data_IF_410196874701
#
_entry.id   IF_410196874701
#
_cell.length_a   1.000
_cell.length_b   1.000
_cell.length_c   1.000
_cell.angle_alpha   90.00
_cell.angle_beta   90.00
_cell.angle_gamma   90.00
#
_symmetry.space_group_name_H-M   'P 1'
#
loop_
_entity.id
_entity.type
_entity.pdbx_description
1 polymer ?
#
# COMPACT_ATOMS: atom_id res chain seq x y z
N UNK A 1 12.19 -4.99 -19.75
CA UNK A 1 11.20 -4.30 -20.67
C UNK A 1 10.71 -3.11 -20.58
N UNK A 2 10.59 -2.10 -21.07
CA UNK A 2 10.37 -0.67 -20.42
C UNK A 2 8.87 -0.69 -20.54
N UNK A 3 7.87 -0.38 -18.99
CA UNK A 3 6.94 0.04 -18.97
C UNK A 3 6.46 1.17 -20.06
N UNK A 4 5.35 0.59 -20.57
CA UNK A 4 4.52 1.89 -21.67
C UNK A 4 3.57 2.53 -20.91
N UNK A 5 2.78 3.82 -20.88
CA UNK A 5 2.03 4.32 -20.60
C UNK A 5 0.97 4.59 -21.35
N UNK A 6 -0.27 4.17 -21.31
CA UNK A 6 -1.10 4.71 -22.07
C UNK A 6 -1.49 6.40 -22.07
N UNK A 7 -1.57 6.80 -23.04
CA UNK A 7 -1.64 8.15 -23.66
C UNK A 7 -3.14 8.66 -22.54
N UNK A 8 -4.05 7.93 -23.50
CA UNK A 8 -5.30 8.50 -22.34
C UNK A 8 -5.47 8.52 -21.30
N UNK A 9 -4.59 7.44 -20.79
CA UNK A 9 -5.02 7.11 -19.25
C UNK A 9 -4.02 8.15 -18.42
N UNK A 10 -3.11 8.52 -18.88
CA UNK A 10 -2.01 10.00 -18.41
C UNK A 10 -3.10 10.84 -18.65
N UNK A 11 -3.39 11.27 -19.66
CA UNK A 11 -4.18 12.41 -19.73
C UNK A 11 -5.34 12.68 -18.79
N UNK A 12 -6.17 11.91 -18.53
CA UNK A 12 -7.47 11.76 -17.39
C UNK A 12 -6.90 11.82 -16.51
N UNK A 13 -5.56 11.19 -15.77
CA UNK A 13 -5.07 11.72 -14.33
C UNK A 13 -4.12 13.15 -14.19
N UNK A 14 -3.76 13.60 -14.81
CA UNK A 14 -3.00 14.80 -15.51
C UNK A 14 -4.16 15.42 -15.44
N UNK A 15 -5.37 15.94 -15.88
CA UNK A 15 -6.81 16.79 -15.69
C UNK A 15 -7.46 16.33 -14.32
N UNK A 16 -6.93 14.90 -13.69
CA UNK A 16 -7.86 15.17 -12.61
C UNK A 16 -6.88 15.43 -11.39
N UNK A 17 -5.84 15.63 -12.10
CA UNK A 17 -4.96 16.66 -10.57
C UNK A 17 -3.69 17.06 -11.50
N UNK A 18 -4.23 18.56 -11.15
CA UNK A 18 -3.70 19.87 -11.88
C UNK A 18 -2.52 20.32 -11.01
N UNK A 19 -2.48 19.68 -10.00
CA UNK A 19 -1.36 20.47 -8.85
C UNK A 19 -0.73 18.62 -8.13
N UNK A 20 0.73 18.55 -8.18
CA UNK A 20 0.88 17.13 -7.38
C UNK A 20 0.44 17.89 -5.65
N UNK A 21 -0.54 16.28 -4.72
CA UNK A 21 -0.85 16.67 -3.58
C UNK A 21 0.67 16.96 -2.61
N UNK A 22 0.03 17.49 -1.48
CA UNK A 22 1.09 17.60 -1.01
C UNK A 22 1.04 16.78 0.31
N UNK A 23 1.91 16.50 1.38
CA UNK A 23 1.98 15.82 2.77
C UNK A 23 2.23 16.79 3.69
N UNK A 24 0.74 16.65 4.26
CA UNK A 24 0.34 17.65 5.47
C UNK A 24 0.64 17.17 6.61
N UNK A 25 1.32 17.73 7.26
CA UNK A 25 1.94 17.63 8.92
C UNK A 25 0.93 17.20 9.78
N UNK A 26 -0.32 18.44 9.69
CA UNK A 26 -1.44 18.46 10.27
C UNK A 26 -2.82 17.87 9.83
N UNK A 27 -2.27 17.04 8.66
CA UNK A 27 -3.53 16.32 8.61
C UNK A 27 -4.21 15.06 9.28
N UNK A 28 -5.43 15.01 9.65
CA UNK A 28 -5.95 13.69 10.06
C UNK A 28 -5.82 12.89 8.97
N UNK A 29 -5.32 11.53 9.01
CA UNK A 29 -5.96 10.43 8.45
C UNK A 29 -4.98 9.87 9.35
N UNK A 30 -5.43 8.33 8.65
CA UNK A 30 -4.87 6.93 9.58
C UNK A 30 -5.58 6.59 10.97
N UNK A 31 -5.05 5.53 11.58
CA UNK A 31 -5.68 4.89 12.44
C UNK A 31 -5.11 5.32 14.25
N UNK A 32 -5.52 5.55 15.09
CA UNK A 32 -4.61 6.01 16.03
C UNK A 32 -3.61 4.26 16.68
N UNK A 33 -2.44 4.53 16.58
CA UNK A 33 -1.55 3.78 16.94
C UNK A 33 -1.67 3.08 18.90
N UNK A 34 -1.69 4.01 19.28
CA UNK A 34 -1.61 3.73 20.94
C UNK A 34 -2.90 2.63 20.81
N UNK A 35 -4.47 3.33 20.32
CA UNK A 35 -5.75 3.16 21.03
C UNK A 35 -5.68 1.38 19.70
N UNK A 36 -5.21 1.45 18.40
CA UNK A 36 -4.92 -0.12 17.55
C UNK A 36 -4.35 -0.63 18.52
N UNK A 37 -2.98 -0.27 18.92
CA UNK A 37 -2.60 -1.45 19.91
C UNK A 37 -2.43 -2.20 21.13
N UNK A 38 -3.46 -1.09 22.16
CA UNK A 38 -3.52 -1.39 23.38
C UNK A 38 -4.94 -2.93 23.40
N UNK A 39 -5.47 -3.19 22.01
CA UNK A 39 -6.22 -3.67 22.41
C UNK A 39 -5.80 -5.23 22.14
N UNK A 40 -4.17 -5.20 21.75
CA UNK A 40 -3.88 -6.55 21.37
C UNK A 40 -3.57 -7.24 22.21
N UNK A 41 -4.54 -8.63 22.42
CA UNK A 41 -4.62 -9.50 23.66
C UNK A 41 -3.01 -10.57 22.90
N UNK A 42 -2.10 -11.08 24.42
CA UNK A 42 -1.13 -12.16 24.40
C UNK A 42 -0.24 -11.48 24.78
N UNK A 43 0.98 -13.10 24.98
CA UNK A 43 2.22 -12.07 26.15
C UNK A 43 2.84 -12.19 25.50
N UNK A 44 3.21 -12.84 24.11
CA UNK A 44 4.18 -13.28 23.62
C UNK A 44 4.65 -13.00 21.47
N UNK A 45 3.78 -11.44 21.71
CA UNK A 45 4.47 -10.91 20.50
C UNK A 45 5.30 -10.52 19.58
N UNK A 46 6.32 -10.55 21.20
CA UNK A 46 7.56 -10.14 20.25
C UNK A 46 7.94 -8.41 20.10
N UNK A 47 7.35 -7.79 20.95
CA UNK A 47 7.19 -6.34 20.46
C UNK A 47 7.39 -5.41 21.21
N UNK A 48 8.70 -4.62 21.75
CA UNK A 48 8.82 -3.66 22.63
C UNK A 48 8.50 -2.33 22.54
N UNK A 49 7.24 -2.05 22.47
CA UNK A 49 6.11 -0.92 22.42
C UNK A 49 6.42 -0.18 23.62
N UNK A 50 6.74 1.13 23.44
CA UNK A 50 6.44 1.91 24.56
C UNK A 50 5.81 3.05 24.29
N UNK A 51 5.88 4.13 23.62
CA UNK A 51 4.88 4.90 23.50
C UNK A 51 4.32 5.49 22.33
N UNK A 52 3.92 5.02 22.12
CA UNK A 52 3.05 4.68 20.66
C UNK A 52 2.18 6.42 21.10
N UNK A 53 1.97 7.07 19.64
CA UNK A 53 1.76 8.26 19.70
C UNK A 53 -0.23 7.64 19.81
N UNK A 54 -1.18 9.01 19.72
CA UNK A 54 -2.37 8.53 20.06
C UNK A 54 -2.70 9.08 18.53
N UNK A 55 -2.07 10.04 17.67
CA UNK A 55 -2.71 10.26 15.76
C UNK A 55 -1.30 10.36 15.69
N UNK A 56 -1.37 9.77 14.09
CA UNK A 56 -0.19 9.86 13.63
C UNK A 56 -0.58 10.39 11.97
N UNK A 57 0.25 10.53 11.14
CA UNK A 57 0.36 10.86 9.76
C UNK A 57 1.22 10.03 8.94
N UNK A 58 1.50 10.61 7.55
CA UNK A 58 2.47 10.32 6.45
C UNK A 58 3.52 11.13 6.91
N UNK A 59 3.46 12.00 7.30
CA UNK A 59 4.49 13.71 7.56
C UNK A 59 5.32 12.53 8.79
N UNK A 60 4.20 12.80 10.03
CA UNK A 60 5.12 12.06 11.09
C UNK A 60 5.71 10.90 10.94
N UNK A 61 4.69 10.15 10.30
CA UNK A 61 6.01 8.52 10.05
C UNK A 61 6.95 8.88 9.46
N UNK A 62 6.94 9.68 8.23
CA UNK A 62 8.30 9.76 7.64
C UNK A 62 9.73 10.29 8.76
N UNK A 63 9.32 11.07 9.18
CA UNK A 63 9.88 11.83 10.38
C UNK A 63 10.61 10.73 11.37
N UNK A 64 9.75 9.84 12.03
CA UNK A 64 9.98 9.08 12.67
C UNK A 64 11.00 7.98 11.95
N UNK A 65 10.52 7.71 10.78
CA UNK A 65 11.83 6.50 9.99
C UNK A 65 13.39 6.96 9.86
N UNK A 66 13.29 8.65 9.32
CA UNK A 66 14.64 9.10 9.19
C UNK A 66 15.03 9.60 10.73
N UNK A 67 14.85 9.34 11.85
CA UNK A 67 15.09 9.17 12.91
C UNK A 67 15.43 7.99 13.45
N UNK A 68 16.62 7.68 13.61
CA UNK A 68 17.52 6.48 14.00
C UNK A 68 17.56 5.82 15.27
N UNK A 69 17.00 7.17 16.11
CA UNK A 69 16.61 6.43 17.90
C UNK A 69 15.39 6.32 17.64
N UNK A 70 14.56 5.78 16.81
CA UNK A 70 13.13 5.83 17.10
C UNK A 70 13.03 4.09 16.61
N UNK A 71 12.62 3.62 17.91
CA UNK A 71 12.59 1.56 18.12
C UNK A 71 11.48 1.89 16.82
N UNK A 72 12.29 0.60 15.99
CA UNK A 72 11.21 0.15 14.56
C UNK A 72 10.19 -0.67 15.48
N UNK A 73 10.06 -1.34 16.86
CA UNK A 73 8.41 -1.70 17.15
C UNK A 73 8.07 -0.83 16.83
N UNK A 74 8.00 0.33 17.68
CA UNK A 74 6.91 1.39 17.69
C UNK A 74 6.74 2.18 15.99
N UNK A 75 7.73 2.36 15.07
CA UNK A 75 7.47 2.24 13.71
C UNK A 75 6.48 1.46 13.21
N UNK A 76 6.96 0.16 13.41
CA UNK A 76 6.00 -0.67 12.35
C UNK A 76 4.81 -0.17 12.79
N UNK A 77 4.84 -1.17 14.05
CA UNK A 77 3.18 -0.96 14.74
C UNK A 77 2.61 0.45 14.05
N UNK A 78 2.86 1.94 14.33
CA UNK A 78 2.69 2.84 13.84
C UNK A 78 1.96 3.32 12.60
N UNK A 79 2.64 2.46 11.30
CA UNK A 79 2.56 2.04 10.38
C UNK A 79 1.77 1.76 9.64
N UNK A 80 1.47 0.18 10.74
CA UNK A 80 -0.04 -0.65 10.31
C UNK A 80 -1.26 0.04 11.23
N UNK A 81 -0.97 0.51 12.24
CA UNK A 81 -2.38 1.28 12.44
C UNK A 81 -2.92 2.47 11.56
N UNK A 82 -1.51 3.29 11.14
CA UNK A 82 -2.28 4.51 10.48
C UNK A 82 -2.50 3.97 8.77
N UNK A 83 -2.16 2.77 8.34
CA UNK A 83 -2.44 1.81 7.25
C UNK A 83 -3.75 1.16 7.95
N UNK A 84 -4.34 1.59 8.72
CA UNK A 84 -5.68 1.41 8.74
C UNK A 84 -6.49 -0.29 8.74
N UNK A 85 -5.01 -1.22 8.93
CA UNK A 85 -5.31 -2.54 9.64
C UNK A 85 -6.27 -2.85 10.11
N UNK A 86 -7.76 -3.48 9.92
CA UNK A 86 -8.42 -4.07 10.65
C UNK A 86 -8.03 -5.18 11.52
N UNK A 87 -8.67 -4.25 12.43
CA UNK A 87 -8.15 -5.16 13.91
C UNK A 87 -8.54 -6.95 13.74
N UNK A 88 -9.42 -8.04 13.01
CA UNK A 88 -9.28 -9.05 12.99
C UNK A 88 -7.85 -9.52 12.24
N UNK A 89 -7.43 -8.82 11.58
CA UNK A 89 -6.24 -9.27 11.10
C UNK A 89 -4.89 -8.75 11.85
N UNK A 90 -5.20 -7.44 12.65
CA UNK A 90 -3.91 -7.09 13.49
C UNK A 90 -4.05 -8.50 14.82
N UNK A 91 -5.49 -8.34 15.09
CA UNK A 91 -5.18 -10.31 16.72
C UNK A 91 -4.55 -11.22 15.62
N UNK A 92 -5.16 -11.32 14.42
CA UNK A 92 -4.06 -12.67 13.51
C UNK A 92 -2.56 -12.89 13.71
N UNK A 93 -2.12 -11.61 13.28
CA UNK A 93 -0.45 -11.08 13.14
C UNK A 93 -0.03 -11.42 14.14
N UNK A 94 -0.64 -10.65 15.44
CA UNK A 94 0.38 -10.60 17.08
C UNK A 94 -0.64 -11.89 17.83
N UNK A 95 -0.98 -12.83 17.36
CA UNK A 95 -1.27 -14.04 17.92
C UNK A 95 -0.17 -14.81 17.72
N UNK A 96 0.87 -14.58 17.29
CA UNK A 96 2.34 -14.82 16.11
C UNK A 96 3.44 -14.17 16.78
N UNK A 97 4.34 -14.70 16.70
CA UNK A 97 6.07 -13.80 17.10
C UNK A 97 6.02 -13.09 15.92
N UNK A 98 6.54 -11.43 16.08
CA UNK A 98 6.91 -10.74 14.96
C UNK A 98 8.09 -10.25 15.09
N UNK A 99 9.19 -11.61 15.78
CA UNK A 99 10.27 -11.92 15.35
C UNK A 99 11.04 -11.63 14.34
N UNK A 100 10.23 -12.73 13.41
CA UNK A 100 10.74 -13.12 11.66
C UNK A 100 10.34 -11.74 10.61
N UNK A 101 9.24 -11.25 11.27
CA UNK A 101 8.60 -10.25 9.74
C UNK A 101 9.66 -8.70 10.58
N UNK A 102 9.62 -8.77 11.80
CA UNK A 102 10.45 -7.41 12.48
C UNK A 102 11.68 -7.33 11.62
N UNK A 103 12.32 -8.85 11.88
CA UNK A 103 13.90 -9.31 11.38
C UNK A 103 14.45 -8.36 9.91
N UNK A 104 13.30 -8.30 9.06
CA UNK A 104 12.91 -7.94 7.81
C UNK A 104 12.50 -6.82 7.79
N UNK A 105 12.35 -6.01 8.88
CA UNK A 105 11.66 -4.69 8.82
C UNK A 105 13.13 -3.86 8.80
N UNK A 106 13.96 -4.36 9.82
CA UNK A 106 14.88 -4.19 10.96
C UNK A 106 16.07 -4.13 9.28
N UNK A 107 16.46 -5.01 8.68
CA UNK A 107 17.10 -4.65 7.42
C UNK A 107 16.78 -4.08 6.33
N UNK A 108 15.30 -3.41 6.07
CA UNK A 108 15.33 -3.04 4.89
C UNK A 108 15.90 -1.70 5.70
N UNK A 109 14.99 -1.48 6.98
CA UNK A 109 15.96 0.02 7.33
C UNK A 109 17.02 0.61 7.79
N UNK A 110 18.09 -0.70 8.19
CA UNK A 110 19.80 -0.74 8.07
C UNK A 110 19.70 -0.13 6.02
N UNK A 111 19.28 -0.37 5.41
CA UNK A 111 19.54 -0.23 3.82
C UNK A 111 19.77 -1.46 2.85
N UNK A 112 19.93 -2.47 3.91
CA UNK A 112 20.34 -3.93 3.47
C UNK A 112 19.46 -5.02 2.69
N UNK A 113 18.34 -4.15 1.70
CA UNK A 113 17.75 -5.18 1.14
C UNK A 113 17.47 -3.69 -0.07
N UNK A 114 17.02 -4.35 -1.15
CA UNK A 114 16.54 -3.65 -2.11
C UNK A 114 15.24 -3.99 -2.43
N UNK A 115 14.34 -2.83 -2.80
CA UNK A 115 12.52 -3.01 -2.76
C UNK A 115 12.18 -4.40 -3.42
N UNK A 116 13.11 -4.63 -4.32
CA UNK A 116 12.66 -6.53 -5.13
C UNK A 116 12.66 -7.36 -3.71
N UNK A 117 14.27 -7.60 -3.03
CA UNK A 117 14.66 -8.00 -2.26
C UNK A 117 13.75 -8.18 -0.75
N UNK A 118 13.18 -6.77 -0.47
CA UNK A 118 12.23 -6.49 0.77
C UNK A 118 10.96 -7.52 -0.01
N UNK A 119 10.45 -7.34 -0.59
CA UNK A 119 9.04 -7.73 -1.21
C UNK A 119 9.26 -9.51 -1.00
N UNK A 120 10.54 -9.74 -1.56
CA UNK A 120 10.60 -11.23 -1.76
C UNK A 120 10.35 -11.83 -0.21
N UNK A 121 11.30 -11.12 0.46
CA UNK A 121 11.72 -11.60 1.71
C UNK A 121 10.06 -12.18 2.75
N UNK A 122 9.17 -10.75 2.55
CA UNK A 122 8.22 -10.26 2.97
C UNK A 122 6.81 -11.93 2.40
N UNK A 123 7.13 -11.74 1.04
CA UNK A 123 6.36 -12.96 0.28
C UNK A 123 6.22 -14.01 0.62
N UNK A 124 7.67 -15.04 0.85
CA UNK A 124 8.16 -15.37 1.36
C UNK A 124 8.00 -15.91 2.62
N UNK A 125 7.72 -15.48 3.87
CA UNK A 125 7.37 -15.44 5.27
C UNK A 125 5.62 -15.58 5.11
N UNK A 126 5.21 -14.78 4.22
CA UNK A 126 3.70 -15.08 4.30
C UNK A 126 2.93 -16.03 3.19
N UNK A 127 3.78 -16.61 2.72
CA UNK A 127 3.37 -18.04 1.99
C UNK A 127 4.05 -18.99 2.98
N UNK A 128 4.46 -18.67 3.95
CA UNK A 128 4.88 -20.15 4.74
C UNK A 128 3.90 -20.89 5.47
N UNK A 129 3.52 -22.17 5.76
CA UNK A 129 2.75 -22.69 6.08
C UNK A 129 2.68 -23.12 7.56
N UNK A 130 3.87 -23.17 8.15
CA UNK A 130 4.07 -23.81 9.77
C UNK A 130 3.75 -22.86 10.54
N UNK A 131 4.70 -21.73 10.94
CA UNK A 131 4.62 -20.85 11.28
C UNK A 131 3.42 -19.56 11.38
N UNK A 132 3.54 -19.31 10.20
CA UNK A 132 2.40 -18.21 9.22
C UNK A 132 2.56 -17.15 9.90
N UNK A 133 4.09 -16.46 9.54
CA UNK A 133 4.79 -15.79 10.65
C UNK A 133 3.72 -14.07 10.11
N UNK A 134 3.19 -13.69 9.39
CA UNK A 134 2.27 -13.07 8.83
C UNK A 134 1.51 -12.85 8.32
N UNK A 135 0.31 -14.25 9.00
CA UNK A 135 -1.23 -14.08 8.59
C UNK A 135 -2.38 -12.69 9.63
N UNK A 136 -2.66 -12.43 8.45
CA UNK A 136 -3.13 -10.81 8.66
C UNK A 136 -2.42 -9.97 8.12
N UNK A 137 -1.06 -10.11 7.61
CA UNK A 137 -0.33 -9.22 7.17
C UNK A 137 -0.24 -9.52 5.59
N UNK A 138 -0.82 -8.70 4.41
CA UNK A 138 -0.53 -8.99 3.53
C UNK A 138 0.41 -7.81 2.55
N UNK A 139 0.67 -7.78 1.72
CA UNK A 139 1.24 -7.75 0.22
C UNK A 139 0.47 -5.62 0.63
N UNK A 140 -0.68 -5.09 0.83
CA UNK A 140 -1.13 -3.77 0.69
C UNK A 140 -0.44 -3.23 2.02
N UNK A 141 0.09 -3.84 2.99
CA UNK A 141 0.54 -3.88 4.60
C UNK A 141 1.86 -3.29 4.49
N UNK A 142 2.46 -4.53 3.88
CA UNK A 142 4.20 -4.50 4.40
C UNK A 142 4.84 -4.06 3.22
N UNK A 143 4.07 -3.34 2.12
CA UNK A 143 4.18 -2.52 1.10
C UNK A 143 4.41 -0.92 1.91
N UNK A 144 3.74 -0.84 2.29
CA UNK A 144 3.79 0.68 3.61
C UNK A 144 5.03 0.24 4.80
N UNK A 145 5.73 -0.62 5.39
CA UNK A 145 6.33 -1.15 5.63
C UNK A 145 7.88 -0.77 4.89
N UNK A 146 7.59 -1.38 3.85
CA UNK A 146 9.19 -1.10 2.49
C UNK A 146 8.96 0.21 2.37
N UNK A 147 7.60 1.55 2.34
CA UNK A 147 7.70 2.47 1.83
C UNK A 147 8.76 3.49 3.20
N UNK A 148 8.46 3.38 4.62
CA UNK A 148 8.20 3.80 5.53
C UNK A 148 9.79 3.63 5.86
N UNK A 149 10.36 2.49 5.81
CA UNK A 149 11.66 1.84 6.54
C UNK A 149 12.68 1.94 5.23
N UNK A 150 12.53 1.62 4.03
CA UNK A 150 13.77 1.85 2.85
C UNK A 150 14.14 2.97 2.93
N UNK A 151 15.44 3.50 3.32
CA UNK A 151 16.06 4.59 2.34
C UNK A 151 15.70 5.24 1.38
N UNK A 152 16.33 6.56 1.11
CA UNK A 152 15.87 6.88 0.01
C UNK A 152 16.80 6.63 -1.40
N UNK A 153 18.09 6.26 -1.17
CA UNK A 153 19.26 5.47 -1.72
C UNK A 153 19.13 4.10 -1.27
N UNK A 154 19.53 3.08 -2.26
CA UNK A 154 19.88 3.46 -4.04
C UNK A 154 18.67 3.49 -4.46
N UNK A 155 17.09 3.30 -3.84
CA UNK A 155 16.04 2.77 -4.69
C UNK A 155 15.27 2.88 -3.93
N UNK A 156 14.25 3.96 -3.46
CA UNK A 156 12.82 3.54 -2.79
C UNK A 156 11.56 2.91 -3.18
N UNK A 157 10.83 2.05 -2.01
CA UNK A 157 9.55 1.47 -2.57
C UNK A 157 8.80 2.38 -1.77
N UNK A 158 7.41 2.11 -3.01
CA UNK A 158 6.02 2.84 -2.83
C UNK A 158 5.40 1.34 -2.17
N UNK A 159 4.08 2.34 -1.78
CA UNK A 159 2.73 1.45 -1.02
C UNK A 159 2.31 1.12 -2.28
N UNK A 160 1.81 0.07 -2.55
CA UNK A 160 1.14 -0.41 -3.65
C UNK A 160 0.17 -1.28 -2.37
N UNK A 161 -1.02 -0.46 -2.62
CA UNK A 161 -2.81 -0.68 -2.42
C UNK A 161 -3.14 -1.44 -3.51
N UNK A 162 -4.64 -1.46 -3.05
CA UNK A 162 -5.40 -2.00 -4.02
C UNK A 162 -5.67 -0.92 -5.24
N UNK A 163 -5.91 0.33 -4.88
CA UNK A 163 -6.43 1.91 -6.11
C UNK A 163 -4.97 1.74 -6.98
N UNK A 164 -3.79 1.82 -6.06
CA UNK A 164 -2.29 2.31 -6.74
C UNK A 164 -2.01 1.32 -7.57
N UNK A 165 -2.38 -0.44 -6.92
CA UNK A 165 -2.64 -1.68 -8.53
C UNK A 165 -2.98 -1.11 -9.34
N UNK A 166 -4.45 -0.70 -9.23
CA UNK A 166 -5.45 -0.82 -10.03
C UNK A 166 -5.23 0.35 -11.23
N UNK A 167 -4.39 0.99 -10.63
CA UNK A 167 -4.48 2.40 -11.69
C UNK A 167 -3.01 2.31 -12.43
N UNK A 168 -2.50 1.75 -11.76
CA UNK A 168 -0.68 1.32 -12.40
C UNK A 168 -1.46 0.43 -13.36
N UNK A 169 -2.19 -0.66 -13.30
CA UNK A 169 -2.52 -1.83 -14.65
C UNK A 169 -3.19 -0.74 -15.67
N UNK A 170 -4.11 0.21 -15.14
CA UNK A 170 -4.85 0.75 -16.39
C UNK A 170 -4.03 1.56 -17.35
N UNK A 171 -3.00 2.87 -16.10
CA UNK A 171 -2.23 3.39 -17.33
C UNK A 171 -1.39 2.58 -18.02
N UNK A 172 -0.78 1.62 -17.18
CA UNK A 172 0.23 0.84 -18.43
C UNK A 172 -0.39 -0.32 -19.26
N UNK A 173 -2.04 -0.34 -19.30
CA UNK A 173 -2.56 -1.00 -20.46
C UNK A 173 -2.11 -2.71 -19.92
N UNK A 174 -1.65 -3.38 -19.06
CA UNK A 174 -0.95 -4.11 -18.78
C UNK A 174 -1.32 -4.73 -17.16
N UNK A 175 -0.98 -6.12 -17.06
CA UNK A 175 -1.22 -6.25 -15.57
C UNK A 175 -0.03 -6.46 -15.01
N UNK A 176 0.52 -5.32 -14.25
CA UNK A 176 1.80 -4.59 -13.92
C UNK A 176 1.89 -5.34 -12.37
N UNK A 177 0.67 -5.44 -11.76
CA UNK A 177 0.65 -5.80 -10.36
C UNK A 177 -0.75 -7.17 -10.62
N UNK A 178 -0.68 -8.35 -10.31
CA UNK A 178 -1.71 -9.34 -10.18
C UNK A 178 -2.13 -9.01 -8.99
N UNK A 179 -3.77 -8.85 -9.25
CA UNK A 179 -5.00 -8.76 -8.25
C UNK A 179 -5.79 -10.01 -8.25
N UNK A 180 -6.22 -10.43 -6.79
CA UNK A 180 -7.51 -10.96 -6.52
C UNK A 180 -8.63 -10.31 -6.65
N UNK A 181 -9.85 -10.60 -7.92
CA UNK A 181 -10.92 -9.92 -8.04
C UNK A 181 -12.16 -10.91 -7.32
N UNK A 182 -13.06 -10.27 -6.81
CA UNK A 182 -14.48 -11.23 -6.74
C UNK A 182 -15.20 -10.44 -7.19
N UNK A 183 -15.96 -10.63 -8.48
CA UNK A 183 -17.82 -9.99 -8.77
C UNK A 183 -18.94 -10.44 -8.15
N UNK A 184 -19.43 -9.33 -7.37
CA UNK A 184 -20.74 -9.19 -6.83
C UNK A 184 -22.11 -8.47 -7.37
N UNK A 185 -23.24 -8.80 -7.34
CA UNK A 185 -24.59 -8.78 -7.64
C UNK A 185 -25.00 -7.92 -6.77
N UNK A 186 -25.21 -6.52 -6.64
CA UNK A 186 -25.85 -5.83 -5.51
C UNK A 186 -27.56 -5.27 -6.14
N UNK A 187 -28.56 -5.80 -5.43
CA UNK A 187 -29.57 -5.14 -5.55
C UNK A 187 -29.60 -4.07 -5.05
N UNK A 188 -30.27 -2.70 -6.00
CA UNK A 188 -30.43 -1.51 -4.83
C UNK A 188 -31.83 -1.17 -5.05
N UNK A 189 -33.06 -2.00 -4.91
CA UNK A 189 -34.20 -1.25 -4.98
C UNK A 189 -34.51 -2.09 -6.68
N UNK A 190 -34.59 -1.49 -8.16
CA UNK A 190 -35.29 -1.42 -8.82
C UNK A 190 -33.94 -1.64 -9.84
N UNK A 191 -32.81 -1.42 -9.16
CA UNK A 191 -31.23 -1.59 -9.81
C UNK A 191 -30.05 -2.75 -9.14
N UNK A 192 -29.91 -3.22 -10.14
CA UNK A 192 -28.79 -4.19 -10.18
C UNK A 192 -27.91 -4.04 -10.75
N UNK A 193 -26.57 -3.74 -9.79
CA UNK A 193 -25.24 -3.19 -9.88
C UNK A 193 -24.14 -4.54 -9.77
N UNK A 194 -23.41 -4.52 -11.02
CA UNK A 194 -22.38 -6.08 -10.74
C UNK A 194 -21.27 -4.67 -9.77
N UNK A 195 -20.81 -5.19 -8.80
CA UNK A 195 -19.42 -4.72 -8.17
C UNK A 195 -18.26 -5.54 -8.01
N UNK A 196 -16.97 -4.96 -7.91
CA UNK A 196 -16.03 -5.79 -8.26
C UNK A 196 -14.96 -5.20 -7.58
N UNK A 197 -15.15 -6.50 -6.59
CA UNK A 197 -13.83 -6.15 -5.61
C UNK A 197 -12.45 -6.74 -5.74
N UNK A 198 -11.51 -6.12 -5.17
CA UNK A 198 -10.29 -6.66 -5.18
C UNK A 198 -9.26 -6.17 -4.50
N UNK A 199 -8.15 -7.02 -4.08
CA UNK A 199 -7.15 -7.09 -3.57
C UNK A 199 -5.75 -7.37 -4.25
N UNK A 200 -4.68 -6.81 -3.96
CA UNK A 200 -3.41 -7.18 -3.85
C UNK A 200 -2.74 -8.64 -4.07
N UNK A 201 -3.19 -9.13 -5.11
CA UNK A 201 -2.46 -10.89 -4.84
C UNK A 201 -1.15 -11.25 -4.42
N UNK A 202 -1.75 -12.33 -3.50
CA UNK A 202 0.08 -13.05 -2.48
C UNK A 202 0.99 -13.90 -3.72
N UNK A 203 0.39 -13.91 -4.87
CA UNK A 203 1.18 -14.30 -5.99
C UNK A 203 2.13 -13.04 -6.32
N UNK A 204 2.03 -11.76 -6.50
CA UNK A 204 3.21 -10.71 -7.17
C UNK A 204 4.62 -11.03 -6.02
N UNK A 205 5.25 -10.91 -6.95
CA UNK A 205 6.84 -11.12 -6.73
C UNK A 205 7.87 -9.49 -6.41
N UNK A 206 8.80 -9.65 -6.42
CA UNK A 206 9.24 -8.34 -6.16
C UNK A 206 9.92 -7.93 -7.57
N UNK A 207 9.88 -8.61 -8.34
CA UNK A 207 9.97 -8.45 -9.82
C UNK A 207 8.75 -7.23 -10.49
N UNK A 208 7.70 -8.19 -10.05
CA UNK A 208 5.84 -7.62 -10.25
C UNK A 208 6.16 -5.58 -9.06
N UNK A 209 6.51 -5.80 -8.03
CA UNK A 209 6.32 -4.72 -7.11
C UNK A 209 7.66 -3.73 -7.61
N UNK A 210 8.84 -4.14 -8.07
CA UNK A 210 9.82 -3.18 -8.72
C UNK A 210 8.99 -2.76 -9.83
N UNK A 211 8.60 -3.76 -10.98
CA UNK A 211 8.09 -3.05 -12.19
C UNK A 211 6.88 -1.77 -12.04
N UNK A 212 6.06 -2.16 -10.63
CA UNK A 212 5.05 -1.09 -9.99
C UNK A 212 5.41 0.15 -9.84
N UNK A 213 7.14 0.08 -9.10
CA UNK A 213 7.73 1.24 -8.69
C UNK A 213 8.57 1.73 -9.26
N UNK A 214 8.57 1.52 -10.75
CA UNK A 214 9.09 1.77 -11.87
C UNK A 214 8.30 2.74 -12.28
N UNK A 215 6.98 2.18 -12.54
CA UNK A 215 6.18 2.50 -13.40
C UNK A 215 5.37 4.06 -12.71
N UNK A 216 5.51 4.21 -11.29
CA UNK A 216 5.17 5.59 -10.75
C UNK A 216 6.02 6.29 -11.02
N UNK A 217 8.02 5.67 -11.15
CA UNK A 217 8.69 6.37 -11.23
C UNK A 217 8.40 7.03 -12.68
N UNK A 218 8.21 6.51 -13.37
CA UNK A 218 7.97 6.61 -15.44
C UNK A 218 6.94 7.60 -15.63
N UNK A 219 5.80 7.53 -14.77
CA UNK A 219 4.70 8.49 -14.55
C UNK A 219 5.44 9.70 -13.93
N UNK A 220 5.71 9.75 -12.99
CA UNK A 220 6.21 11.12 -12.41
C UNK A 220 7.18 12.02 -12.89
N UNK A 221 8.13 11.50 -13.98
CA UNK A 221 8.73 11.44 -14.77
C UNK A 221 7.35 12.51 -15.77
N UNK A 222 6.84 11.72 -16.57
CA UNK A 222 5.48 12.17 -17.30
C UNK A 222 5.29 13.86 -17.18
N UNK A 223 4.99 13.29 -15.76
CA UNK A 223 3.85 14.77 -15.20
C UNK A 223 4.64 15.75 -14.65
N UNK A 224 6.48 15.62 -15.02
CA UNK A 224 7.19 16.89 -14.65
C UNK A 224 7.49 17.22 -13.57
N UNK A 225 9.01 17.97 -13.41
CA UNK A 225 9.67 17.95 -12.26
C UNK A 225 8.89 18.23 -10.75
N UNK A 226 7.64 18.83 -11.37
CA UNK A 226 6.83 19.24 -9.66
C UNK A 226 6.31 18.28 -9.53
N UNK A 227 6.65 16.77 -9.74
CA UNK A 227 5.92 15.88 -9.46
C UNK A 227 6.95 15.01 -8.73
N UNK A 228 6.90 13.94 -7.64
CA UNK A 228 7.70 13.01 -7.05
C UNK A 228 6.62 12.15 -7.16
N UNK A 229 7.17 10.73 -7.30
CA UNK A 229 6.78 9.46 -7.49
C UNK A 229 6.15 9.03 -5.95
N UNK A 230 6.51 9.74 -4.71
CA UNK A 230 5.72 9.29 -3.75
C UNK A 230 3.80 10.18 -3.92
N UNK A 231 4.31 11.37 -4.56
CA UNK A 231 3.08 12.23 -4.90
C UNK A 231 1.98 11.66 -5.50
N UNK A 232 3.02 10.82 -7.07
CA UNK A 232 2.29 9.86 -7.86
C UNK A 232 1.65 8.83 -6.90
N UNK A 233 2.13 7.83 -6.28
CA UNK A 233 1.65 7.14 -5.58
C UNK A 233 0.34 7.43 -4.97
N UNK A 234 -0.05 8.64 -3.95
CA UNK A 234 -0.67 8.79 -3.59
C UNK A 234 -1.91 9.38 -4.51
N UNK A 235 -1.63 10.41 -5.52
CA UNK A 235 -2.80 10.60 -6.27
C UNK A 235 -3.57 9.27 -6.74
N UNK A 236 -2.45 7.97 -7.49
CA UNK A 236 -3.04 6.78 -7.88
C UNK A 236 -3.78 6.36 -7.10
N UNK A 237 -3.57 6.55 -5.39
CA UNK A 237 -4.70 5.62 -4.66
C UNK A 237 -5.94 6.21 -4.87
N UNK A 238 -5.81 8.04 -4.85
CA UNK A 238 -7.26 8.62 -4.71
C UNK A 238 -8.05 8.57 -3.55
N UNK A 239 -8.63 9.60 -3.81
CA UNK A 239 -9.86 9.40 -1.96
C UNK A 239 -11.31 9.06 -2.60
N UNK A 240 -11.92 7.99 -2.00
CA UNK A 240 -12.61 7.28 -2.09
C UNK A 240 -13.74 8.11 -0.99
N UNK A 241 -14.66 7.08 -1.07
CA UNK A 241 -16.33 6.85 -0.50
C UNK A 241 -17.19 7.32 -1.18
N UNK A 242 -18.22 7.79 -0.41
CA UNK A 242 -19.26 8.28 -1.16
C UNK A 242 -18.81 9.37 -2.57
N UNK A 243 -18.19 10.00 -2.73
CA UNK A 243 -17.91 10.56 -3.86
C UNK A 243 -16.92 10.79 -4.27
N UNK A 244 -16.14 9.19 -5.08
CA UNK A 244 -14.84 9.17 -5.40
C UNK A 244 -14.17 10.54 -6.02
N UNK A 245 -13.27 10.40 -6.29
CA UNK A 245 -12.85 11.70 -6.87
C UNK A 245 -12.57 11.13 -8.47
N UNK A 246 -12.24 12.13 -9.15
CA UNK A 246 -12.41 12.31 -10.71
C UNK A 246 -11.60 10.40 -11.43
N UNK A 247 -10.25 10.91 -10.81
CA UNK A 247 -9.82 10.09 -11.25
C UNK A 247 -10.07 8.37 -10.94
N UNK A 248 -10.67 8.14 -9.75
CA UNK A 248 -11.03 6.78 -9.23
C UNK A 248 -12.17 6.36 -9.61
N UNK A 249 -13.14 7.60 -10.21
CA UNK A 249 -14.39 7.50 -11.09
C UNK A 249 -13.80 7.07 -12.46
N UNK A 250 -12.95 7.23 -13.13
CA UNK A 250 -12.33 6.71 -14.34
C UNK A 250 -11.90 5.44 -13.87
N UNK A 251 -10.92 5.05 -12.96
CA UNK A 251 -10.26 3.28 -13.12
C UNK A 251 -11.38 2.57 -12.96
N UNK A 252 -13.22 2.84 -11.99
CA UNK A 252 -14.27 2.48 -12.00
C UNK A 252 -14.65 1.85 -13.47
N UNK A 253 -14.53 3.40 -13.86
CA UNK A 253 -15.32 3.08 -15.11
C UNK A 253 -14.89 2.17 -16.56
N UNK A 254 -13.23 2.17 -16.38
CA UNK A 254 -12.72 1.47 -17.61
C UNK A 254 -12.78 -0.12 -16.91
N UNK A 255 -12.67 -0.84 -15.43
CA UNK A 255 -12.74 -1.82 -14.91
C UNK A 255 -14.07 -2.22 -15.90
N UNK A 256 -14.80 -1.87 -15.13
CA UNK A 256 -16.51 -2.25 -15.10
C UNK A 256 -16.80 -2.92 -17.12
N UNK A 257 -15.98 -2.05 -18.14
CA UNK A 257 -16.21 -1.93 -19.42
C UNK A 257 -15.17 -3.04 -19.65
N UNK A 258 -14.56 -3.45 -19.19
CA UNK A 258 -13.04 -4.18 -19.71
C UNK A 258 -13.70 -5.97 -19.19
N UNK A 259 -14.65 -5.99 -18.31
CA UNK A 259 -15.50 -7.10 -18.00
C UNK A 259 -16.25 -8.00 -19.40
N UNK A 260 -16.38 -9.15 -19.35
CA UNK A 260 -17.39 -9.57 -20.73
C UNK A 260 -19.40 -8.89 -20.11
N UNK A 261 -19.23 -8.89 -21.00
CA UNK A 261 -21.04 -8.49 -20.83
C UNK A 261 -21.91 -9.42 -20.48
N UNK A 262 -22.56 -9.06 -19.25
CA UNK A 262 -23.82 -10.07 -18.45
C UNK A 262 -24.71 -10.97 -19.46
N UNK A 263 -24.46 -11.95 -19.50
CA UNK A 263 -24.76 -13.34 -20.45
C UNK A 263 -26.23 -13.11 -19.45
#
# INVERSE_FOLDING_TARGET
MTLNLVEKHVLVFAKAYSSPPTFDTDAEEGGSPAQWFAEVKGSEHGLSCKDLARTTNRAQLLAMSADKKTCIDDLCVSVLAWGGMHRANRDRLFQRSAARWLAVAKRIRAGGLSRRAAFDEFASLRAEKKEKAMLGLGPAYFTKLIYFLMPETPGKGYILDQWAGLSMNLIAGVNVVKMDETVTWKADGKTVERRVNSRVSDVNTGEDYDRFCRGLELLSARMGGAWTPGQVERALMSEGGRSPQTWRSHVVAERLRALPPSS
#
